data_IF_936203174464
#
_entry.id   IF_936203174464
#
_cell.length_a   1.000
_cell.length_b   1.000
_cell.length_c   1.000
_cell.angle_alpha   90.00
_cell.angle_beta   90.00
_cell.angle_gamma   90.00
#
_symmetry.space_group_name_H-M   'P 1'
#
loop_
_entity.id
_entity.type
_entity.pdbx_description
1 polymer ?
#
# COMPACT_ATOMS: atom_id res chain seq x y z
N UNK A 1 11.95 -48.20 -9.80
CA UNK A 1 11.63 -46.92 -10.67
C UNK A 1 10.38 -47.25 -11.12
N UNK A 2 9.14 -46.52 -10.65
CA UNK A 2 8.39 -45.12 -12.02
C UNK A 2 8.17 -44.22 -10.95
N UNK A 3 8.53 -42.99 -11.56
CA UNK A 3 7.93 -41.31 -10.54
C UNK A 3 6.74 -40.83 -11.44
N UNK A 4 5.73 -40.81 -10.02
CA UNK A 4 4.46 -40.14 -11.02
C UNK A 4 4.82 -38.68 -10.57
N UNK A 5 4.64 -37.95 -11.73
CA UNK A 5 4.37 -36.84 -12.09
C UNK A 5 3.44 -36.16 -12.09
N UNK A 6 3.11 -35.51 -11.14
CA UNK A 6 1.44 -34.56 -10.93
C UNK A 6 1.67 -33.43 -10.80
N UNK A 7 1.63 -32.79 -11.66
CA UNK A 7 1.46 -31.31 -12.18
C UNK A 7 0.09 -30.87 -11.93
N UNK A 8 -0.20 -30.19 -11.17
CA UNK A 8 -0.88 -29.22 -11.19
C UNK A 8 -2.18 -29.17 -9.89
N UNK A 9 -1.94 -27.54 -9.86
CA UNK A 9 -2.52 -26.89 -8.86
C UNK A 9 -2.44 -26.19 -7.45
N UNK A 10 -1.41 -25.38 -7.12
CA UNK A 10 -1.16 -24.58 -6.31
C UNK A 10 -2.90 -24.40 -6.09
N UNK A 11 -3.54 -24.02 -5.17
CA UNK A 11 -4.48 -23.86 -4.37
C UNK A 11 -4.57 -22.57 -4.16
N UNK A 12 -4.75 -21.05 -4.77
CA UNK A 12 -4.51 -19.87 -4.36
C UNK A 12 -5.77 -19.90 -3.62
N UNK A 13 -5.43 -19.76 -1.84
CA UNK A 13 -6.80 -19.10 -1.47
C UNK A 13 -7.46 -17.67 -1.89
N UNK A 14 -8.74 -18.43 -2.78
CA UNK A 14 -8.85 -17.16 -3.56
C UNK A 14 -10.69 -16.47 -2.27
N UNK A 15 -9.77 -16.35 -1.09
CA UNK A 15 -10.57 -15.70 -0.07
C UNK A 15 -10.33 -15.31 1.06
N UNK A 16 -8.74 -15.09 1.03
CA UNK A 16 -8.08 -14.01 2.10
C UNK A 16 -7.25 -12.33 1.62
N UNK A 17 -7.94 -12.10 0.53
CA UNK A 17 -7.42 -10.93 -0.21
C UNK A 17 -8.19 -9.37 -0.01
N UNK A 18 -9.14 -9.64 1.16
CA UNK A 18 -9.64 -8.83 1.54
C UNK A 18 -9.29 -8.16 2.80
N UNK A 19 -8.21 -8.70 3.28
CA UNK A 19 -7.80 -8.08 4.61
C UNK A 19 -6.33 -7.55 4.33
N UNK A 20 -6.03 -5.95 4.17
CA UNK A 20 -4.97 -5.34 3.88
C UNK A 20 -4.21 -6.18 5.13
N UNK A 21 -3.07 -6.81 4.58
CA UNK A 21 -1.80 -7.35 5.44
C UNK A 21 -1.00 -6.32 6.39
N UNK A 22 -1.32 -7.07 7.78
CA UNK A 22 -0.62 -5.79 8.45
C UNK A 22 0.79 -5.76 8.34
N UNK A 23 1.57 -6.41 7.50
CA UNK A 23 3.12 -5.79 7.08
C UNK A 23 2.72 -4.34 5.96
N UNK A 24 1.77 -4.26 5.45
CA UNK A 24 1.71 -3.03 4.54
C UNK A 24 1.59 -1.94 5.75
N UNK A 25 0.69 -2.33 6.89
CA UNK A 25 0.60 -0.99 7.20
C UNK A 25 1.77 -0.80 8.37
N UNK A 26 2.40 -1.64 8.90
CA UNK A 26 3.82 -1.17 9.13
C UNK A 26 4.85 -0.63 8.10
N UNK A 27 4.73 -1.08 6.97
CA UNK A 27 5.56 -0.07 5.93
C UNK A 27 5.24 0.75 5.36
N UNK A 28 3.96 0.97 5.44
CA UNK A 28 3.73 2.67 5.27
C UNK A 28 3.76 3.15 6.72
N UNK A 29 3.74 3.15 7.45
CA UNK A 29 3.93 3.75 8.93
C UNK A 29 5.45 4.34 8.77
N UNK A 30 6.14 3.29 8.46
CA UNK A 30 7.63 3.80 8.22
C UNK A 30 8.15 4.77 7.21
N UNK A 31 7.48 4.27 5.93
CA UNK A 31 7.34 5.41 4.89
C UNK A 31 6.74 6.98 5.53
N UNK A 32 5.51 6.90 5.66
CA UNK A 32 5.06 8.24 6.77
C UNK A 32 6.05 8.78 7.81
N UNK A 33 6.53 7.66 8.30
CA UNK A 33 7.79 8.68 9.46
C UNK A 33 8.88 9.18 8.94
N UNK A 34 9.40 9.02 7.58
CA UNK A 34 10.64 9.39 6.98
C UNK A 34 10.34 10.61 5.97
N UNK A 35 8.66 10.46 5.46
CA UNK A 35 8.23 11.58 4.65
C UNK A 35 8.13 12.82 5.58
N UNK A 36 7.83 12.67 7.03
CA UNK A 36 7.43 13.80 7.56
C UNK A 36 8.38 14.17 8.28
N UNK A 37 9.95 13.96 7.82
CA UNK A 37 10.95 14.75 7.91
C UNK A 37 11.70 15.42 6.83
N UNK A 38 10.79 15.24 5.84
CA UNK A 38 11.31 15.72 4.38
C UNK A 38 10.66 16.82 3.99
N UNK A 39 9.31 17.10 4.11
CA UNK A 39 8.14 17.87 3.79
C UNK A 39 7.88 18.53 4.72
N UNK A 40 7.13 20.09 4.54
CA UNK A 40 6.15 20.53 5.75
C UNK A 40 5.67 19.95 6.75
N UNK A 41 5.52 20.30 7.69
CA UNK A 41 4.39 19.66 8.82
C UNK A 41 2.85 19.79 8.52
N UNK A 42 2.86 21.28 7.88
CA UNK A 42 1.23 21.66 7.45
C UNK A 42 0.98 20.41 6.37
N UNK A 43 1.88 20.69 4.75
CA UNK A 43 1.67 19.27 4.22
C UNK A 43 1.68 18.04 4.53
N UNK A 44 2.55 17.49 5.74
CA UNK A 44 2.39 15.84 5.95
C UNK A 44 1.11 16.02 6.90
N UNK A 45 0.37 16.71 7.69
CA UNK A 45 -0.34 16.36 8.58
C UNK A 45 -1.90 17.03 7.77
N UNK A 46 -1.71 17.92 7.11
CA UNK A 46 -2.94 17.97 5.69
C UNK A 46 -3.40 16.97 4.85
N UNK A 47 -2.19 16.40 4.14
CA UNK A 47 -2.09 15.22 3.22
C UNK A 47 -1.48 14.07 3.10
N UNK A 48 -0.59 13.70 4.31
CA UNK A 48 -0.29 12.26 4.33
C UNK A 48 -0.36 11.48 5.57
N UNK A 49 -0.56 12.12 6.75
CA UNK A 49 -0.73 11.43 7.83
C UNK A 49 -1.64 10.95 7.80
N UNK A 50 -3.22 10.80 7.40
CA UNK A 50 -4.35 9.88 6.88
C UNK A 50 -4.47 9.14 5.92
N UNK A 51 -3.30 8.70 5.46
CA UNK A 51 -3.50 7.96 3.99
C UNK A 51 -3.31 6.70 4.71
N UNK A 52 -3.13 5.06 3.79
CA UNK A 52 -3.58 4.07 3.90
C UNK A 52 -2.56 3.34 2.71
N UNK A 53 -1.46 2.44 3.10
CA UNK A 53 -1.22 1.68 1.49
C UNK A 53 -2.53 0.48 1.49
N UNK A 54 -2.91 0.32 0.39
CA UNK A 54 -3.71 -0.55 0.18
C UNK A 54 -3.01 -1.99 -0.70
N UNK A 55 -1.73 -1.86 -0.90
CA UNK A 55 -0.96 -2.48 -1.63
C UNK A 55 0.33 -2.49 -2.38
N UNK A 56 1.36 -3.05 -2.44
CA UNK A 56 2.13 -2.82 -3.30
C UNK A 56 2.49 -4.01 -4.34
N UNK A 57 2.55 -2.96 -5.70
CA UNK A 57 2.40 -4.57 -7.54
C UNK A 57 3.19 -3.95 -7.59
N UNK A 58 4.59 -4.91 -8.53
CA UNK A 58 5.46 -4.21 -9.54
C UNK A 58 6.61 -2.83 -8.71
N UNK A 59 6.34 -2.70 -7.95
CA UNK A 59 7.21 -1.80 -6.52
C UNK A 59 6.70 -0.78 -6.92
N UNK A 60 5.12 -0.69 -7.27
CA UNK A 60 4.31 0.49 -7.39
C UNK A 60 2.97 0.41 -5.90
N UNK A 61 3.34 1.27 -4.68
CA UNK A 61 2.47 1.45 -3.59
C UNK A 61 1.25 2.46 -3.93
N UNK A 62 0.21 1.95 -3.88
CA UNK A 62 -0.94 2.48 -4.41
C UNK A 62 -1.82 2.56 -2.65
N UNK A 63 -1.67 3.84 -2.68
CA UNK A 63 -2.08 4.76 -1.75
C UNK A 63 -3.55 5.27 -1.57
N UNK A 64 -4.71 5.21 -0.40
CA UNK A 64 -5.88 5.35 -0.17
C UNK A 64 -5.67 6.87 0.53
N UNK A 65 -6.45 7.69 0.17
CA UNK A 65 -6.81 8.88 0.78
C UNK A 65 -8.06 8.84 1.50
N UNK A 66 -8.37 9.87 2.72
CA UNK A 66 -9.39 10.14 3.17
C UNK A 66 -10.78 10.51 2.56
N UNK A 67 -10.59 11.26 1.34
CA UNK A 67 -11.37 11.71 0.07
C UNK A 67 -10.81 11.97 -0.87
N UNK A 68 -11.96 12.54 -1.91
CA UNK A 68 -11.10 12.71 -3.20
C UNK A 68 -10.89 13.56 -3.29
N UNK A 69 -11.28 15.14 -2.60
CA UNK A 69 -10.52 16.16 -2.77
C UNK A 69 -9.25 15.87 -2.13
N UNK A 70 -8.73 15.15 -0.78
CA UNK A 70 -7.61 14.97 -0.79
C UNK A 70 -6.43 13.75 -1.54
N UNK A 71 -7.33 13.47 -2.39
CA UNK A 71 -6.64 12.42 -3.48
C UNK A 71 -6.18 13.67 -5.02
N UNK A 72 -6.83 14.74 -5.06
CA UNK A 72 -6.54 15.53 -6.13
C UNK A 72 -5.96 16.40 -5.62
N UNK A 73 -5.63 16.90 -4.43
CA UNK A 73 -4.44 17.83 -4.12
C UNK A 73 -3.51 16.99 -3.54
N UNK A 74 -3.05 15.83 -3.48
CA UNK A 74 -2.05 14.65 -3.61
C UNK A 74 -1.85 14.77 -5.27
N UNK A 75 -2.07 13.90 -5.90
CA UNK A 75 -1.86 14.48 -7.09
C UNK A 75 -1.11 15.59 -8.00
N UNK A 76 -1.67 16.68 -7.02
CA UNK A 76 -1.45 18.36 -7.42
C UNK A 76 0.04 18.58 -7.12
N UNK A 77 0.12 18.00 -5.94
CA UNK A 77 0.90 18.57 -5.03
C UNK A 77 2.61 17.70 -5.25
N UNK A 78 2.48 16.59 -5.76
CA UNK A 78 3.48 15.93 -5.46
C UNK A 78 3.82 15.01 -7.07
N UNK A 79 3.27 15.45 -7.69
CA UNK A 79 3.31 14.68 -9.72
C UNK A 79 4.72 15.92 -9.78
#
# INVERSE_FOLDING_TARGET
MIRNQTTHRERVPMADSAALDPRYQQLWQSALSDLQGRISRANYETWLRSTTLLGVENGVATVAAPNAFAVDQLRLKFD
#
